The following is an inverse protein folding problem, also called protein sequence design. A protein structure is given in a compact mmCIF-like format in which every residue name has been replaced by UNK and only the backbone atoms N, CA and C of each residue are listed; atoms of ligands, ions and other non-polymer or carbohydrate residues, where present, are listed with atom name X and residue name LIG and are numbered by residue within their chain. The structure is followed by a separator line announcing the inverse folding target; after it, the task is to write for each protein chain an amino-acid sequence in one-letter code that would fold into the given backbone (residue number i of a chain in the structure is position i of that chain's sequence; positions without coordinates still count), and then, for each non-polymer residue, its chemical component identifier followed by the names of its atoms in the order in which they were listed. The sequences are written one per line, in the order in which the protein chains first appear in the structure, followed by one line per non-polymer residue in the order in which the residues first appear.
data_IF_294831200375
#
_entry.id   IF_294831200375
#
_cell.length_a   1.000
_cell.length_b   1.000
_cell.length_c   1.000
_cell.angle_alpha   90.00
_cell.angle_beta   90.00
_cell.angle_gamma   90.00
#
_symmetry.space_group_name_H-M   'P 1'
#
loop_
_entity.id
_entity.type
_entity.pdbx_description
1 polymer ?
#
# COMPACT_ATOMS: atom_id res chain seq x y z
N UNK A 1 44.63 -20.03 -38.20
CA UNK A 1 43.83 -20.62 -37.08
C UNK A 1 42.75 -19.57 -36.16
N UNK A 2 41.95 -18.93 -36.29
CA UNK A 2 41.11 -17.64 -35.80
C UNK A 2 39.46 -18.11 -35.95
N UNK A 3 39.23 -18.98 -34.81
CA UNK A 3 37.74 -19.02 -34.60
C UNK A 3 37.64 -19.57 -33.08
N UNK A 4 37.72 -18.62 -32.46
CA UNK A 4 36.86 -18.14 -31.14
C UNK A 4 36.73 -17.06 -30.85
N UNK A 5 35.88 -16.13 -31.00
CA UNK A 5 34.69 -15.64 -29.49
C UNK A 5 33.30 -15.25 -30.18
N UNK A 6 32.63 -16.21 -30.23
CA UNK A 6 30.76 -15.59 -30.02
C UNK A 6 30.31 -16.59 -29.35
N UNK A 7 30.36 -16.50 -27.63
CA UNK A 7 29.96 -17.00 -26.95
C UNK A 7 29.17 -16.22 -25.40
N UNK A 8 29.34 -14.74 -25.70
CA UNK A 8 29.32 -14.16 -24.69
C UNK A 8 27.60 -13.40 -24.37
N UNK A 9 26.72 -13.76 -25.36
CA UNK A 9 25.97 -12.66 -25.67
C UNK A 9 24.55 -13.35 -24.60
N UNK A 10 24.05 -14.79 -24.50
CA UNK A 10 23.00 -14.90 -24.55
C UNK A 10 22.62 -14.88 -22.76
N UNK A 11 23.76 -14.56 -21.71
CA UNK A 11 23.18 -14.85 -20.35
C UNK A 11 22.82 -13.32 -19.59
N UNK A 12 22.75 -12.28 -20.56
CA UNK A 12 22.69 -10.81 -19.84
C UNK A 12 20.51 -10.61 -20.18
N UNK A 13 20.36 -11.85 -20.98
CA UNK A 13 18.75 -11.40 -21.00
C UNK A 13 17.73 -11.86 -19.97
N UNK A 14 18.23 -12.42 -18.80
CA UNK A 14 17.61 -13.19 -17.11
C UNK A 14 17.81 -12.92 -15.82
N UNK A 15 18.87 -11.14 -15.87
CA UNK A 15 19.10 -10.51 -15.04
C UNK A 15 17.87 -9.63 -14.79
N UNK A 16 17.42 -9.12 -16.47
CA UNK A 16 16.58 -8.02 -16.10
C UNK A 16 15.16 -8.32 -14.86
N UNK A 17 14.47 -9.60 -14.88
CA UNK A 17 13.13 -9.66 -14.09
C UNK A 17 13.74 -9.52 -12.81
N UNK A 18 14.62 -10.45 -12.52
CA UNK A 18 15.01 -10.38 -11.20
C UNK A 18 15.52 -9.38 -10.62
N UNK A 19 16.15 -8.02 -10.95
CA UNK A 19 16.28 -7.38 -10.74
C UNK A 19 15.01 -6.36 -10.34
N UNK A 20 14.12 -6.46 -10.99
CA UNK A 20 12.92 -5.95 -10.66
C UNK A 20 12.05 -6.28 -9.56
N UNK A 21 12.21 -7.33 -9.75
CA UNK A 21 11.32 -8.41 -8.34
C UNK A 21 11.79 -7.77 -6.85
N UNK A 22 13.64 -7.42 -6.84
CA UNK A 22 13.92 -6.83 -5.81
C UNK A 22 13.65 -5.30 -5.42
N UNK A 23 13.13 -4.66 -6.38
CA UNK A 23 12.61 -3.33 -6.28
C UNK A 23 11.26 -3.21 -6.07
N UNK A 24 10.76 -4.37 -5.83
CA UNK A 24 8.92 -4.31 -5.61
C UNK A 24 9.03 -5.13 -4.30
N UNK A 25 9.97 -6.07 -4.51
CA UNK A 25 9.95 -6.66 -3.08
C UNK A 25 9.79 -6.09 -1.85
N UNK A 26 9.18 -5.60 -0.62
CA UNK A 26 9.39 -5.15 0.78
C UNK A 26 8.34 -3.74 0.27
N UNK A 27 8.48 -3.68 -0.68
CA UNK A 27 7.59 -1.99 -0.86
C UNK A 27 6.10 -2.15 -0.51
N UNK A 28 5.45 -0.80 -0.31
CA UNK A 28 4.19 -0.68 -0.12
C UNK A 28 4.31 0.31 -1.00
N UNK A 29 3.40 0.88 -2.26
CA UNK A 29 2.32 1.17 -2.75
C UNK A 29 1.10 2.05 -1.83
N UNK A 30 1.02 3.07 -2.42
CA UNK A 30 -0.52 4.00 -1.91
C UNK A 30 -1.36 4.94 -3.00
N UNK A 31 -2.16 4.66 -2.95
CA UNK A 31 -3.35 5.83 -4.19
C UNK A 31 -4.44 6.27 -3.22
N UNK A 32 -4.80 7.10 -3.51
CA UNK A 32 -6.54 7.60 -4.16
C UNK A 32 -7.15 7.26 -5.17
N UNK A 33 -8.38 6.45 -4.51
CA UNK A 33 -9.06 5.70 -5.78
C UNK A 33 -10.65 7.03 -5.93
N UNK A 34 -10.49 7.28 -5.14
CA UNK A 34 -12.22 7.77 -4.94
C UNK A 34 -12.24 8.56 -3.82
N UNK A 35 -13.22 9.43 -3.45
CA UNK A 35 -13.79 10.17 -2.65
C UNK A 35 -15.66 10.09 -2.29
N UNK A 36 -15.97 9.71 -1.75
CA UNK A 36 -17.40 9.67 -1.62
C UNK A 36 -18.15 10.75 -0.13
N UNK A 37 -18.71 11.99 -1.19
CA UNK A 37 -19.56 13.00 -0.25
C UNK A 37 -21.18 12.19 0.10
N UNK A 38 -21.15 12.36 1.63
CA UNK A 38 -22.30 11.15 2.52
C UNK A 38 -23.41 12.71 2.32
N UNK A 39 -24.42 12.49 2.18
CA UNK A 39 -25.61 13.62 2.65
C UNK A 39 -25.93 13.18 3.80
N UNK A 40 -26.50 14.24 4.80
CA UNK A 40 -26.66 14.42 5.99
C UNK A 40 -27.45 15.20 5.94
N UNK A 41 -28.63 14.73 7.23
CA UNK A 41 -29.84 15.68 7.69
C UNK A 41 -29.83 16.87 8.21
N UNK A 42 -28.65 16.47 8.89
CA UNK A 42 -27.97 18.08 9.94
C UNK A 42 -26.46 18.12 8.89
N UNK A 43 -26.21 19.98 9.39
CA UNK A 43 -24.53 19.88 8.65
C UNK A 43 -23.85 18.89 9.51
N UNK A 44 -22.73 17.96 8.81
CA UNK A 44 -21.96 17.32 9.54
C UNK A 44 -20.25 17.63 8.76
N UNK A 45 -19.48 18.07 9.15
CA UNK A 45 -18.21 18.51 8.70
C UNK A 45 -17.22 16.62 8.70
N UNK A 46 -17.92 15.64 9.13
CA UNK A 46 -17.27 14.60 8.81
C UNK A 46 -17.87 13.77 7.51
N UNK A 47 -19.05 14.04 7.70
CA UNK A 47 -19.68 13.64 6.50
C UNK A 47 -18.79 13.04 4.92
N UNK A 48 -19.12 11.91 5.06
CA UNK A 48 -18.37 11.48 3.11
C UNK A 48 -16.83 11.20 3.88
N UNK A 49 -15.92 10.33 2.87
CA UNK A 49 -14.25 10.18 2.89
C UNK A 49 -13.83 9.67 1.69
N UNK A 50 -12.33 9.73 1.61
CA UNK A 50 -11.79 9.63 0.84
C UNK A 50 -11.30 7.55 0.71
N UNK A 51 -11.62 6.98 -0.22
CA UNK A 51 -10.94 5.68 -0.43
C UNK A 51 -9.63 5.55 -0.78
N UNK A 52 -9.10 4.91 0.06
CA UNK A 52 -6.82 4.61 -0.79
C UNK A 52 -7.40 3.34 -0.77
N UNK A 53 -6.19 2.75 -1.88
CA UNK A 53 -5.60 1.21 -1.70
C UNK A 53 -4.32 1.32 -1.80
N UNK A 54 -3.76 0.68 -0.60
CA UNK A 54 -2.33 0.34 -0.68
C UNK A 54 -1.92 -1.03 -1.16
N UNK A 55 -1.24 -1.38 -1.87
CA UNK A 55 -0.26 -2.71 -2.17
C UNK A 55 0.79 -2.64 -2.00
N UNK A 56 1.35 -4.40 -1.01
CA UNK A 56 2.55 -4.43 -0.54
C UNK A 56 2.75 -5.54 -1.11
N UNK A 57 4.23 -5.37 -1.63
CA UNK A 57 4.92 -6.86 -2.27
C UNK A 57 5.47 -7.72 -1.55
N UNK A 58 5.47 -8.86 -1.61
CA UNK A 58 6.47 -9.50 -0.65
C UNK A 58 6.64 -10.90 -1.97
N UNK A 59 8.06 -11.55 -1.43
CA UNK A 59 8.17 -12.70 -2.03
C UNK A 59 7.18 -13.34 -3.37
N UNK A 60 6.26 -13.59 -2.40
CA UNK A 60 5.57 -14.53 -3.50
C UNK A 60 3.75 -13.99 -3.34
N UNK A 61 3.25 -13.20 -2.28
CA UNK A 61 2.27 -12.65 -2.58
C UNK A 61 2.19 -11.03 -2.57
N UNK A 62 1.33 -10.34 -3.15
CA UNK A 62 0.90 -9.02 -2.64
C UNK A 62 -0.42 -9.09 -1.66
N UNK A 63 0.12 -8.15 -0.93
CA UNK A 63 -1.67 -7.39 0.11
C UNK A 63 -2.18 -6.36 -0.65
N UNK A 64 -3.45 -6.63 -0.75
CA UNK A 64 -4.26 -4.90 -1.20
C UNK A 64 -4.85 -4.51 0.42
N UNK A 65 -4.73 -3.51 0.64
CA UNK A 65 -5.29 -3.09 2.02
C UNK A 65 -6.04 -1.61 0.94
N UNK A 66 -7.51 -1.87 1.36
CA UNK A 66 -8.43 -0.85 0.89
C UNK A 66 -8.76 -0.44 2.32
N UNK A 67 -8.89 1.00 2.47
CA UNK A 67 -9.82 1.56 3.21
C UNK A 67 -9.93 3.17 3.29
N UNK A 68 -11.50 3.09 3.86
CA UNK A 68 -12.00 4.68 3.33
C UNK A 68 -11.25 5.63 4.97
N UNK A 69 -11.34 6.81 4.66
CA UNK A 69 -10.50 7.79 5.77
C UNK A 69 -11.64 8.63 5.41
N UNK A 70 -12.53 9.04 6.88
CA UNK A 70 -13.33 10.13 6.68
C UNK A 70 -12.70 11.75 6.17
N UNK A 71 -13.44 12.66 6.59
CA UNK A 71 -12.54 14.21 6.30
C UNK A 71 -12.06 14.56 7.65
N UNK A 72 -12.80 14.27 8.53
CA UNK A 72 -12.23 13.88 10.38
C UNK A 72 -11.04 13.20 10.38
N UNK A 73 -10.59 12.43 9.50
CA UNK A 73 -8.89 11.45 9.25
C UNK A 73 -9.44 10.23 10.57
N UNK A 74 -10.80 9.44 10.45
CA UNK A 74 -11.13 8.46 11.48
C UNK A 74 -11.10 7.18 10.17
N UNK A 75 -10.85 6.09 10.48
CA UNK A 75 -11.01 4.66 9.43
C UNK A 75 -12.70 4.65 9.30
N UNK A 76 -13.27 4.54 8.06
CA UNK A 76 -14.83 4.08 7.97
C UNK A 76 -14.77 3.12 8.05
N UNK A 77 -14.39 2.71 7.09
CA UNK A 77 -13.95 1.31 6.62
C UNK A 77 -12.47 0.41 6.28
N UNK A 78 -12.09 -0.98 6.19
CA UNK A 78 -11.23 -1.18 5.53
C UNK A 78 -10.88 -2.63 5.71
N UNK A 79 -10.70 -2.90 4.01
CA UNK A 79 -10.66 -4.50 3.58
C UNK A 79 -9.04 -4.97 3.15
N UNK A 80 -8.79 -6.05 3.28
CA UNK A 80 -7.56 -6.87 3.29
C UNK A 80 -7.53 -7.58 2.63
N UNK A 81 -6.81 -7.89 1.25
CA UNK A 81 -6.82 -9.04 0.16
C UNK A 81 -5.41 -9.31 0.02
N UNK A 82 -5.43 -10.93 -0.16
CA UNK A 82 -3.74 -11.08 -0.56
C UNK A 82 -3.85 -12.03 -1.74
N UNK A 83 -2.95 -11.73 -2.55
CA UNK A 83 -3.16 -12.61 -4.32
C UNK A 83 -1.71 -12.83 -4.56
N UNK A 84 -1.76 -13.78 -5.37
CA UNK A 84 -0.19 -13.90 -5.81
C UNK A 84 -0.10 -13.04 -6.60
N UNK A 85 0.84 -13.05 -7.29
CA UNK A 85 1.16 -11.90 -8.37
C UNK A 85 2.77 -12.36 -9.04
N UNK A 86 3.03 -11.92 -10.40
CA UNK A 86 4.16 -12.12 -11.34
C UNK A 86 4.20 -10.95 -12.54
N UNK A 87 5.63 -11.30 -12.52
CA UNK A 87 5.63 -10.20 -14.00
C UNK A 87 5.74 -11.18 -15.38
N UNK A 88 4.98 -10.79 -16.14
CA UNK A 88 4.46 -11.37 -17.29
C UNK A 88 5.38 -10.41 -18.28
N UNK A 89 6.02 -9.50 -18.22
CA UNK A 89 6.70 -8.77 -18.75
C UNK A 89 7.44 -8.37 -17.70
N UNK A 90 8.75 -7.21 -18.65
CA UNK A 90 9.67 -6.81 -17.19
C UNK A 90 9.16 -5.65 -16.92
N UNK A 91 8.15 -5.34 -17.21
CA UNK A 91 7.47 -4.04 -16.07
C UNK A 91 5.95 -4.33 -15.78
N UNK A 92 5.21 -5.17 -16.80
CA UNK A 92 3.76 -6.35 -16.30
C UNK A 92 3.44 -6.91 -15.14
N UNK A 93 2.72 -6.52 -14.37
CA UNK A 93 2.66 -7.38 -13.32
C UNK A 93 1.53 -8.05 -13.59
N UNK A 94 1.42 -8.78 -13.05
CA UNK A 94 -0.53 -9.44 -12.66
C UNK A 94 -0.64 -9.54 -11.57
N UNK A 95 -1.76 -9.56 -10.84
CA UNK A 95 -2.02 -10.38 -9.50
C UNK A 95 -3.29 -11.43 -10.28
N UNK A 96 -2.97 -12.39 -9.31
CA UNK A 96 -3.70 -13.62 -9.76
C UNK A 96 -5.19 -14.01 -8.75
N UNK A 97 -6.12 -14.78 -9.02
CA UNK A 97 -7.28 -14.67 -8.35
C UNK A 97 -7.77 -13.35 -7.38
N UNK A 98 -7.78 -11.87 -7.84
CA UNK A 98 -8.31 -11.41 -7.03
C UNK A 98 -9.70 -10.98 -7.59
N UNK A 99 -10.17 -11.45 -6.26
CA UNK A 99 -11.70 -11.24 -6.19
C UNK A 99 -12.50 -9.72 -5.95
N UNK A 100 -13.23 -9.69 -6.71
CA UNK A 100 -13.69 -8.26 -6.70
C UNK A 100 -14.52 -8.12 -5.58
N UNK A 101 -14.19 -6.96 -4.87
CA UNK A 101 -15.02 -6.39 -3.60
C UNK A 101 -15.88 -5.64 -3.79
N UNK A 102 -16.97 -5.42 -3.73
CA UNK A 102 -18.15 -4.54 -3.54
C UNK A 102 -19.03 -3.92 -2.76
N UNK A 103 -18.41 -2.82 -2.70
CA UNK A 103 -18.63 -1.61 -1.77
C UNK A 103 -20.41 -0.88 -2.15
N UNK A 104 -21.79 -0.97 -1.97
CA UNK A 104 -22.63 -0.58 -2.09
C UNK A 104 -23.18 -1.14 -3.40
N UNK A 105 -22.55 -1.87 -3.52
CA UNK A 105 -23.22 -2.43 -4.79
C UNK A 105 -21.87 -2.08 -6.24
N UNK A 106 -20.77 -1.35 -6.02
CA UNK A 106 -20.07 -0.36 -7.09
C UNK A 106 -19.09 -1.61 -6.71
N UNK A 107 -18.42 -1.93 -7.83
CA UNK A 107 -17.15 -2.86 -7.80
C UNK A 107 -15.91 -1.79 -7.88
N UNK A 108 -15.29 -1.38 -7.18
CA UNK A 108 -13.98 -0.74 -6.35
C UNK A 108 -13.05 -1.75 -7.01
N UNK A 109 -12.55 -1.49 -8.15
CA UNK A 109 -11.70 -2.78 -8.51
C UNK A 109 -10.56 -2.28 -9.40
N UNK A 110 -8.85 -2.51 -8.77
CA UNK A 110 -7.81 -2.05 -9.63
C UNK A 110 -7.36 -3.44 -10.79
N UNK A 111 -7.75 -3.28 -12.17
CA UNK A 111 -7.39 -4.41 -13.17
C UNK A 111 -5.85 -5.29 -12.54
N UNK A 112 -6.14 -6.12 -13.05
CA UNK A 112 -5.40 -7.23 -12.40
C UNK A 112 -3.75 -7.01 -12.88
N UNK A 113 -3.74 -6.51 -13.69
CA UNK A 113 -2.87 -5.68 -14.36
C UNK A 113 -2.15 -4.27 -13.97
N UNK A 114 -0.75 -4.43 -13.08
CA UNK A 114 -0.11 -3.28 -12.87
C UNK A 114 1.08 -3.09 -13.48
N UNK A 115 1.61 -2.13 -14.05
CA UNK A 115 2.96 -1.48 -14.83
C UNK A 115 3.41 -0.76 -13.98
N UNK A 116 5.11 -1.33 -13.39
CA UNK A 116 6.26 -0.68 -12.70
C UNK A 116 6.97 0.27 -13.85
N UNK A 117 7.23 1.23 -13.68
CA UNK A 117 8.17 2.12 -14.17
C UNK A 117 8.83 3.35 -13.62
N UNK A 118 10.05 3.68 -13.35
CA UNK A 118 10.67 4.61 -12.89
C UNK A 118 10.32 4.80 -11.44
N UNK A 119 10.16 3.57 -10.60
CA UNK A 119 9.73 3.70 -9.23
C UNK A 119 8.39 3.60 -8.99
N UNK A 120 7.15 4.28 -10.08
CA UNK A 120 6.00 4.09 -10.02
C UNK A 120 5.28 2.97 -10.43
N UNK A 121 4.13 2.61 -9.60
CA UNK A 121 3.16 1.57 -9.65
C UNK A 121 1.93 2.29 -10.32
N UNK A 122 1.42 1.71 -11.50
CA UNK A 122 0.67 2.52 -12.32
C UNK A 122 -0.76 1.30 -12.42
N UNK A 123 -2.15 1.52 -12.52
CA UNK A 123 -3.38 0.71 -12.82
C UNK A 123 -4.56 1.06 -13.43
N UNK A 124 -5.18 0.67 -14.27
CA UNK A 124 -6.05 1.04 -14.94
C UNK A 124 -7.15 0.61 -13.91
N UNK A 125 -8.35 1.45 -14.18
CA UNK A 125 -9.42 1.18 -13.77
C UNK A 125 -10.16 0.14 -14.44
N UNK A 126 -11.17 -0.25 -13.90
CA UNK A 126 -11.81 -1.71 -15.13
C UNK A 126 -12.99 -0.43 -15.65
N UNK A 127 -13.14 0.34 -14.65
CA UNK A 127 -14.22 1.35 -15.29
C UNK A 127 -13.33 2.27 -16.01
N UNK A 128 -14.00 2.45 -17.73
CA UNK A 128 -13.35 3.17 -18.30
C UNK A 128 -13.34 5.18 -18.10
N UNK A 129 -14.59 5.32 -17.25
CA UNK A 129 -14.64 6.81 -16.95
C UNK A 129 -13.49 7.20 -15.86
N UNK A 130 -12.86 6.02 -15.20
CA UNK A 130 -11.92 6.82 -14.13
C UNK A 130 -10.22 6.78 -14.95
N UNK A 131 -9.70 7.64 -14.53
CA UNK A 131 -8.15 7.79 -15.03
C UNK A 131 -7.14 6.51 -14.70
N UNK A 132 -6.23 6.79 -15.04
CA UNK A 132 -5.30 6.03 -14.61
C UNK A 132 -4.85 5.83 -12.85
N UNK A 133 -4.82 4.94 -12.42
CA UNK A 133 -4.32 4.95 -10.99
C UNK A 133 -2.84 5.30 -11.13
N UNK A 134 -2.33 5.97 -10.27
CA UNK A 134 -0.81 6.15 -10.05
C UNK A 134 -0.20 6.05 -8.28
N UNK A 135 0.43 5.28 -8.15
CA UNK A 135 0.93 5.24 -7.01
C UNK A 135 1.76 5.18 -6.63
N UNK A 136 1.91 5.52 -5.16
CA UNK A 136 3.25 6.36 -4.66
C UNK A 136 3.88 5.16 -4.15
N UNK A 137 4.93 5.30 -3.83
CA UNK A 137 6.25 4.77 -2.42
C UNK A 137 5.68 4.89 -1.15
N UNK A 138 5.02 4.38 -0.14
CA UNK A 138 4.46 4.56 1.11
C UNK A 138 5.99 4.49 1.60
N UNK A 139 6.41 5.57 2.14
CA UNK A 139 7.50 5.54 3.21
C UNK A 139 7.48 4.39 4.05
N UNK A 140 8.20 3.29 4.37
CA UNK A 140 8.00 2.43 5.57
C UNK A 140 8.59 3.17 6.87
N UNK A 141 7.85 3.01 7.51
CA UNK A 141 8.16 3.78 9.27
C UNK A 141 9.62 3.03 9.39
N UNK A 142 10.78 3.45 9.36
CA UNK A 142 11.58 2.41 10.35
C UNK A 142 11.45 1.93 11.47
N UNK A 143 11.77 0.43 11.82
CA UNK A 143 11.55 -0.21 13.18
C UNK A 143 11.86 0.53 14.29
N UNK A 144 13.06 1.39 14.03
CA UNK A 144 13.31 2.32 14.89
C UNK A 144 12.24 3.32 14.95
N UNK A 145 11.56 4.46 14.47
CA UNK A 145 11.02 5.15 14.56
C UNK A 145 9.69 4.54 15.49
N UNK A 146 9.17 3.12 15.19
CA UNK A 146 8.30 2.57 16.17
C UNK A 146 8.38 2.52 17.30
N UNK A 147 9.94 1.15 17.25
CA UNK A 147 9.99 1.44 18.93
C UNK A 147 10.37 3.12 19.69
N UNK A 148 10.55 4.08 18.56
CA UNK A 148 11.39 5.61 19.51
C UNK A 148 9.99 5.76 19.94
N UNK A 149 8.24 5.33 19.45
CA UNK A 149 6.99 6.44 19.57
C UNK A 149 6.47 5.65 20.78
N UNK A 150 7.01 3.85 20.71
CA UNK A 150 6.66 3.13 21.75
C UNK A 150 7.38 3.20 22.95
N UNK A 151 8.56 3.92 23.21
CA UNK A 151 9.42 4.45 24.16
C UNK A 151 9.01 5.73 25.03
N UNK A 152 8.11 6.46 23.68
CA UNK A 152 7.57 8.14 24.24
C UNK A 152 6.43 7.52 25.29
N UNK A 153 5.93 6.29 24.56
CA UNK A 153 4.28 6.46 25.24
C UNK A 153 4.95 5.37 26.46
N UNK A 154 5.75 4.81 26.78
CA UNK A 154 5.75 4.33 27.79
C UNK A 154 6.57 5.55 28.96
N UNK A 155 7.50 5.99 28.50
CA UNK A 155 8.60 7.27 29.32
C UNK A 155 6.76 8.13 30.13
N UNK A 156 5.98 7.99 29.45
CA UNK A 156 4.80 8.96 29.43
C UNK A 156 3.93 8.55 30.40
N UNK A 157 3.82 7.21 30.54
CA UNK A 157 3.31 6.54 31.52
C UNK A 157 3.67 6.09 32.56
N UNK A 158 5.02 6.10 32.51
CA UNK A 158 5.89 6.26 33.85
C UNK A 158 5.66 7.53 34.61
N UNK A 159 6.02 8.23 33.90
CA UNK A 159 6.15 9.64 34.53
C UNK A 159 4.64 10.34 35.21
N UNK A 160 3.44 9.75 34.51
CA UNK A 160 1.90 10.14 35.21
C UNK A 160 1.94 9.13 36.50
N UNK A 161 2.49 7.83 36.29
CA UNK A 161 2.32 7.18 37.39
C UNK A 161 3.26 7.42 38.74
N UNK A 162 4.43 8.31 38.69
CA UNK A 162 5.28 9.16 39.64
C UNK A 162 4.36 9.83 40.37
N UNK A 163 3.88 10.64 39.41
CA UNK A 163 3.09 11.96 39.61
C UNK A 163 1.73 11.67 40.20
N UNK A 164 1.03 10.74 39.86
CA UNK A 164 0.33 9.72 40.91
C UNK A 164 0.71 9.39 42.18
N UNK A 165 1.88 8.68 42.36
CA UNK A 165 2.50 8.58 43.58
C UNK A 165 2.44 9.53 44.69
N UNK A 166 3.29 10.74 44.13
CA UNK A 166 3.55 11.68 45.20
C UNK A 166 2.37 12.54 45.73
N UNK A 167 1.21 12.73 44.92
CA UNK A 167 -0.13 13.40 45.49
C UNK A 167 -0.64 12.20 46.44
N UNK A 168 -0.37 10.78 46.68
CA UNK A 168 -0.81 9.93 47.74
C UNK A 168 0.07 9.79 48.55
N UNK A 169 1.28 10.06 48.43
CA UNK A 169 1.92 10.83 49.94
C UNK A 169 1.95 12.16 50.91
N UNK A 170 1.31 13.25 50.35
CA UNK A 170 1.21 14.32 51.02
C UNK A 170 -0.52 14.24 51.10
N UNK A 171 -1.15 13.69 51.12
CA UNK A 171 -2.45 13.42 51.84
C UNK A 171 -2.13 13.11 53.17
#
# INVERSE_FOLDING_TARGET
MKKIIRFTLLLISSCASAQLKTELEGKTFITKIGSVCEETNVPDACAGYNTYFEITFNEQNAIIFEKGISSCKELRYSNTYTTEWMFEEQNKIILKNVEPHYDDGQKIFVDNILIFEDNKLTAKPENKYYGEYVFEILPQKSKNQDEKSKLKDLLAMQQLKEIGRMNVATA
#
